data_IF_636052634182
#
_entry.id   IF_636052634182
#
_cell.length_a   1.000
_cell.length_b   1.000
_cell.length_c   1.000
_cell.angle_alpha   90.00
_cell.angle_beta   90.00
_cell.angle_gamma   90.00
#
_symmetry.space_group_name_H-M   'P 1'
#
loop_
_entity.id
_entity.type
_entity.pdbx_description
1 polymer ?
#
# COMPACT_ATOMS: atom_id res chain seq x y z
N UNK A 1 -5.59 -12.24 21.05
CA UNK A 1 -5.81 -12.92 19.70
C UNK A 1 -5.99 -11.98 18.19
N UNK A 2 -5.93 -10.62 18.72
CA UNK A 2 -5.82 -9.86 17.65
C UNK A 2 -4.54 -9.37 17.35
N UNK A 3 -3.28 -9.79 18.18
CA UNK A 3 -2.02 -9.71 17.96
C UNK A 3 -1.73 -10.48 17.05
N UNK A 4 -1.94 -11.86 17.34
CA UNK A 4 -1.64 -12.93 16.76
C UNK A 4 -2.63 -13.30 15.03
N UNK A 5 -3.27 -12.10 14.78
CA UNK A 5 -3.95 -11.92 13.70
C UNK A 5 -3.23 -10.73 12.88
N UNK A 6 -3.13 -9.90 13.78
CA UNK A 6 -1.67 -8.94 13.02
C UNK A 6 -0.29 -9.51 12.25
N UNK A 7 0.29 -10.43 13.58
CA UNK A 7 1.21 -10.98 12.73
C UNK A 7 0.76 -12.39 12.02
N UNK A 8 0.03 -12.60 11.71
CA UNK A 8 -0.35 -13.56 10.05
C UNK A 8 -0.25 -12.99 9.42
N UNK A 9 -0.92 -11.71 9.18
CA UNK A 9 -0.80 -10.53 8.19
C UNK A 9 0.18 -10.27 7.70
N UNK A 10 1.30 -10.18 8.62
CA UNK A 10 2.40 -9.83 8.13
C UNK A 10 3.67 -11.23 7.44
N UNK A 11 3.27 -11.91 8.32
CA UNK A 11 4.05 -13.56 7.79
C UNK A 11 3.35 -13.70 5.73
N UNK A 12 2.21 -12.66 5.43
CA UNK A 12 1.60 -13.17 4.13
C UNK A 12 2.30 -11.69 3.56
N UNK A 13 3.08 -11.45 3.99
CA UNK A 13 3.92 -10.97 3.15
C UNK A 13 3.98 -10.67 1.29
N UNK A 14 5.24 -12.29 1.64
CA UNK A 14 5.33 -12.55 0.46
C UNK A 14 4.12 -12.93 -0.92
N UNK A 15 3.40 -13.33 0.24
CA UNK A 15 2.14 -13.68 -1.08
C UNK A 15 1.23 -12.04 -1.57
N UNK A 16 0.94 -10.89 -0.48
CA UNK A 16 1.13 -9.97 -1.16
C UNK A 16 1.66 -9.19 -2.26
N UNK A 17 3.19 -9.02 -2.01
CA UNK A 17 4.28 -8.46 -3.22
C UNK A 17 3.74 -9.08 -4.31
N UNK A 18 3.37 -10.28 -4.01
CA UNK A 18 3.02 -11.38 -5.80
C UNK A 18 2.11 -10.80 -5.70
N UNK A 19 0.59 -11.00 -5.49
CA UNK A 19 -0.44 -10.57 -5.45
C UNK A 19 -0.51 -9.34 -6.46
N UNK A 20 0.31 -8.51 -5.33
CA UNK A 20 0.46 -6.83 -5.97
C UNK A 20 0.86 -6.71 -7.71
N UNK A 21 1.82 -7.89 -7.66
CA UNK A 21 2.92 -7.65 -9.07
C UNK A 21 2.11 -8.60 -10.02
N UNK A 22 0.91 -9.45 -10.12
CA UNK A 22 -0.13 -10.00 -10.81
C UNK A 22 -0.83 -8.87 -11.23
N UNK A 23 -1.69 -8.24 -10.43
CA UNK A 23 -2.54 -6.81 -10.50
C UNK A 23 -1.28 -6.00 -11.54
N UNK A 24 -0.26 -5.75 -11.66
CA UNK A 24 0.02 -4.64 -12.30
C UNK A 24 0.92 -5.00 -13.39
N UNK A 25 0.95 -6.43 -13.37
CA UNK A 25 0.98 -6.93 -15.07
C UNK A 25 -0.52 -7.01 -15.64
N UNK A 26 -1.74 -7.14 -14.63
CA UNK A 26 -2.99 -7.52 -15.77
C UNK A 26 -3.58 -5.48 -15.98
N UNK A 27 -2.81 -4.74 -14.98
CA UNK A 27 -3.15 -3.10 -15.80
C UNK A 27 -1.92 -2.90 -17.00
N UNK A 28 -0.87 -3.35 -16.81
CA UNK A 28 0.11 -3.06 -18.13
C UNK A 28 -0.50 -3.84 -19.34
N UNK A 29 -1.04 -5.14 -19.45
CA UNK A 29 -1.82 -5.84 -20.29
C UNK A 29 -3.21 -5.18 -20.85
N UNK A 30 -3.47 -4.45 -19.43
CA UNK A 30 -4.62 -3.30 -20.36
C UNK A 30 -4.38 -2.11 -21.17
N UNK A 31 -3.01 -1.52 -20.21
CA UNK A 31 -2.22 -0.38 -21.15
C UNK A 31 -2.41 -0.52 -22.21
N UNK A 32 -1.48 -1.49 -22.54
CA UNK A 32 -0.93 -1.71 -24.13
C UNK A 32 -2.46 -2.49 -24.97
N UNK A 33 -3.84 -2.93 -24.31
CA UNK A 33 -4.78 -2.75 -25.26
C UNK A 33 -5.46 -1.51 -25.24
N UNK A 34 -5.41 -0.71 -24.39
CA UNK A 34 -5.79 1.01 -24.48
C UNK A 34 -4.96 1.57 -25.95
N UNK A 35 -3.77 1.34 -25.44
CA UNK A 35 -2.46 1.62 -26.27
C UNK A 35 -2.90 1.56 -28.14
N UNK A 36 -3.12 -0.01 -28.25
CA UNK A 36 -3.62 -0.39 -29.35
C UNK A 36 -4.92 -0.18 -29.93
N UNK A 37 -6.03 0.33 -29.02
CA UNK A 37 -7.18 0.35 -29.53
C UNK A 37 -7.22 1.85 -30.16
N UNK A 38 -6.24 2.94 -29.31
CA UNK A 38 -6.10 4.13 -29.92
C UNK A 38 -5.15 4.29 -30.86
N UNK A 39 -4.22 3.84 -31.47
CA UNK A 39 -3.69 3.48 -32.44
C UNK A 39 -4.79 3.12 -33.68
N UNK A 40 -5.10 2.58 -33.65
CA UNK A 40 -6.46 2.04 -34.32
C UNK A 40 -7.71 3.13 -34.86
N UNK A 41 -7.78 3.92 -33.61
CA UNK A 41 -9.18 5.28 -33.76
C UNK A 41 -8.45 6.17 -34.33
N UNK A 42 -6.79 6.62 -34.06
CA UNK A 42 -6.34 7.28 -35.00
C UNK A 42 -6.20 7.07 -35.91
N UNK A 43 -5.87 6.09 -36.81
CA UNK A 43 -5.73 5.28 -38.10
C UNK A 43 -6.98 5.81 -38.97
N UNK A 44 -8.29 5.84 -37.95
CA UNK A 44 -9.63 5.81 -38.76
C UNK A 44 -10.13 7.47 -38.51
N UNK A 45 -9.19 7.90 -38.03
CA UNK A 45 -9.46 9.55 -37.44
C UNK A 45 -11.05 9.84 -36.30
N UNK A 46 -10.89 8.77 -35.52
CA UNK A 46 -11.67 8.73 -34.36
C UNK A 46 -11.47 9.77 -33.28
N UNK A 47 -12.42 10.18 -32.59
CA UNK A 47 -11.87 10.98 -31.23
C UNK A 47 -11.77 9.60 -30.40
N UNK A 48 -10.24 10.10 -29.34
CA UNK A 48 -9.77 8.51 -28.52
C UNK A 48 -10.59 8.26 -27.83
N UNK A 49 -10.75 6.65 -27.18
CA UNK A 49 -11.33 6.74 -26.31
C UNK A 49 -10.53 6.99 -24.55
N UNK A 50 -10.80 7.63 -23.91
CA UNK A 50 -10.03 7.64 -22.46
C UNK A 50 -10.39 6.67 -21.54
N UNK A 51 -9.51 6.63 -20.85
CA UNK A 51 -9.53 5.37 -19.91
C UNK A 51 -9.28 5.47 -18.27
N UNK A 52 -10.13 6.76 -17.84
CA UNK A 52 -9.44 7.46 -16.79
C UNK A 52 -9.30 6.33 -15.45
N UNK A 53 -10.42 5.44 -15.71
CA UNK A 53 -10.55 4.36 -14.10
C UNK A 53 -8.95 3.67 -14.33
N UNK A 54 -8.38 3.21 -15.40
CA UNK A 54 -7.42 1.88 -15.47
C UNK A 54 -6.15 3.52 -14.83
N UNK A 55 -5.92 4.43 -15.05
CA UNK A 55 -5.50 5.65 -14.94
C UNK A 55 -5.53 5.60 -13.05
N UNK A 56 -6.84 5.79 -12.27
CA UNK A 56 -6.75 5.55 -11.16
C UNK A 56 -6.70 4.88 -10.68
N UNK A 57 -6.97 3.53 -11.19
CA UNK A 57 -6.59 2.03 -10.65
C UNK A 57 -4.59 1.72 -10.44
N UNK A 58 -4.47 2.68 -11.38
CA UNK A 58 -2.39 2.38 -11.62
C UNK A 58 -2.13 3.15 -10.94
N UNK A 59 -2.98 4.33 -10.13
CA UNK A 59 -1.77 5.60 -9.47
C UNK A 59 -2.14 4.59 -7.25
N UNK A 60 -3.31 4.10 -7.46
CA UNK A 60 -3.95 3.70 -6.58
C UNK A 60 -3.06 2.42 -5.72
N UNK A 61 -2.51 1.42 -6.72
CA UNK A 61 -1.84 0.23 -6.57
C UNK A 61 -0.45 0.11 -6.11
N UNK A 62 0.33 1.70 -6.75
CA UNK A 62 1.42 2.11 -6.46
C UNK A 62 1.86 2.34 -5.15
N UNK A 63 0.98 3.10 -3.74
CA UNK A 63 1.19 2.78 -2.55
C UNK A 63 1.69 1.12 -1.83
N UNK A 64 0.61 0.76 -2.30
CA UNK A 64 0.42 -0.66 -1.66
C UNK A 64 1.82 -1.20 -1.82
N UNK A 65 2.18 -1.41 -3.29
CA UNK A 65 3.39 -2.08 -3.76
C UNK A 65 4.53 -1.48 -3.00
N UNK A 66 4.97 0.01 -3.08
CA UNK A 66 5.81 0.29 -2.16
C UNK A 66 6.00 -0.14 -0.70
N UNK A 67 4.76 -0.13 0.05
CA UNK A 67 4.53 -0.68 1.13
C UNK A 67 5.26 -1.84 1.52
N UNK A 68 4.47 -3.16 1.10
CA UNK A 68 4.51 -4.36 0.76
C UNK A 68 5.82 -4.73 0.59
N UNK A 69 6.85 -4.09 -0.42
CA UNK A 69 8.38 -4.45 -0.67
C UNK A 69 9.15 -3.75 0.22
N UNK A 70 9.00 -2.91 1.00
CA UNK A 70 9.68 -1.85 2.40
C UNK A 70 9.08 -2.96 3.36
N UNK A 71 8.15 -3.21 3.71
CA UNK A 71 7.95 -4.67 4.76
C UNK A 71 9.18 -5.64 4.55
N UNK A 72 8.67 -6.36 3.38
CA UNK A 72 9.57 -7.36 2.24
C UNK A 72 10.87 -7.35 2.82
N UNK A 73 11.63 -5.88 2.79
CA UNK A 73 12.82 -5.47 2.51
C UNK A 73 13.27 -5.49 4.46
N UNK A 74 12.48 -5.07 4.85
CA UNK A 74 12.99 -4.56 6.57
C UNK A 74 13.15 -5.72 7.18
N UNK A 75 11.78 -7.13 7.24
CA UNK A 75 12.39 -8.49 7.55
C UNK A 75 13.27 -9.11 7.05
N UNK A 76 13.91 -8.96 5.59
CA UNK A 76 14.80 -9.52 5.50
C UNK A 76 16.25 -9.24 6.20
N UNK A 77 15.88 -7.98 5.71
CA UNK A 77 17.31 -7.10 6.42
C UNK A 77 17.35 -7.40 8.16
N UNK A 78 16.45 -7.30 8.71
CA UNK A 78 16.45 -7.38 10.45
C UNK A 78 16.35 -9.21 10.12
N UNK A 79 16.26 -9.83 10.05
CA UNK A 79 16.82 -11.59 9.71
C UNK A 79 18.29 -11.52 9.58
N UNK A 80 18.65 -10.79 8.35
CA UNK A 80 19.97 -11.13 7.97
C UNK A 80 21.04 -10.30 9.33
N UNK A 81 20.46 -9.55 10.12
CA UNK A 81 21.52 -8.69 11.13
C UNK A 81 21.58 -9.80 12.30
N UNK A 82 19.95 -10.33 12.98
CA UNK A 82 19.90 -11.14 13.68
C UNK A 82 20.69 -12.40 13.70
N UNK A 83 20.50 -13.17 12.42
CA UNK A 83 21.47 -14.32 11.86
C UNK A 83 22.38 -14.26 11.67
N UNK A 84 23.04 -13.22 11.22
CA UNK A 84 24.50 -12.58 10.40
C UNK A 84 25.75 -13.24 11.22
N UNK A 85 26.82 -13.14 10.39
CA UNK A 85 27.90 -13.12 11.23
C UNK A 85 28.08 -11.57 11.93
N UNK A 86 28.75 -11.59 13.20
CA UNK A 86 28.74 -10.49 13.85
C UNK A 86 29.55 -9.36 13.39
N UNK A 87 30.50 -10.08 13.03
CA UNK A 87 31.92 -9.32 12.07
C UNK A 87 31.77 -8.59 11.03
N UNK A 88 30.78 -9.32 10.13
CA UNK A 88 30.42 -8.49 9.02
C UNK A 88 29.01 -7.15 9.20
N UNK A 89 28.93 -6.97 10.11
CA UNK A 89 27.82 -6.20 10.59
C UNK A 89 28.82 -4.37 10.48
N UNK A 90 27.99 -3.43 10.49
CA UNK A 90 28.24 -2.30 10.48
C UNK A 90 27.43 -1.45 11.53
N UNK A 91 27.51 -0.88 12.53
CA UNK A 91 26.46 -1.08 13.49
C UNK A 91 26.45 0.73 12.90
N UNK A 92 26.84 1.63 11.82
CA UNK A 92 26.90 2.96 11.82
C UNK A 92 25.72 2.76 10.75
N UNK A 93 26.07 1.83 9.50
CA UNK A 93 24.67 1.23 8.37
C UNK A 93 23.74 0.92 8.58
N UNK A 94 23.65 -0.36 9.62
CA UNK A 94 22.41 -0.47 10.17
C UNK A 94 21.87 0.38 10.89
N UNK A 95 22.51 1.57 11.97
CA UNK A 95 21.56 2.69 12.56
C UNK A 95 20.77 3.31 10.96
N UNK A 96 21.31 3.81 10.06
CA UNK A 96 21.66 4.62 8.88
C UNK A 96 20.64 3.95 8.37
N UNK A 97 20.44 2.73 7.75
CA UNK A 97 19.14 1.64 7.17
C UNK A 97 18.11 1.56 7.71
N UNK A 98 18.00 1.65 9.68
CA UNK A 98 16.66 1.35 10.69
C UNK A 98 16.03 2.74 10.62
N UNK A 99 16.60 4.25 10.48
CA UNK A 99 16.09 5.33 10.24
C UNK A 99 16.08 5.18 8.99
N UNK A 100 16.11 5.17 8.23
CA UNK A 100 15.43 5.29 6.78
C UNK A 100 14.31 4.29 6.92
N UNK A 101 14.34 3.26 6.56
CA UNK A 101 13.03 2.50 7.09
C UNK A 101 11.74 2.88 7.80
N UNK A 102 12.25 3.58 9.65
CA UNK A 102 11.31 4.10 10.16
C UNK A 102 10.74 5.26 9.40
N UNK A 103 11.63 6.35 8.60
CA UNK A 103 10.86 7.54 8.09
C UNK A 103 10.03 6.95 7.03
N UNK A 104 10.33 5.87 5.89
CA UNK A 104 9.47 5.30 5.00
C UNK A 104 8.12 4.93 5.56
N UNK A 105 8.37 4.05 6.52
CA UNK A 105 6.98 3.51 7.14
C UNK A 105 6.47 4.46 7.72
N UNK A 106 6.93 5.66 7.78
CA UNK A 106 6.40 6.70 8.67
C UNK A 106 5.24 7.04 7.78
N UNK A 107 5.97 7.67 6.52
CA UNK A 107 5.47 8.45 5.38
C UNK A 107 4.42 7.77 4.85
N UNK A 108 4.67 6.35 4.46
CA UNK A 108 3.59 5.51 3.72
C UNK A 108 1.96 5.48 5.09
N UNK A 109 2.49 5.31 6.50
CA UNK A 109 1.20 5.15 7.08
C UNK A 109 0.46 6.84 6.92
N UNK A 110 1.36 7.86 7.31
CA UNK A 110 0.68 9.35 6.78
C UNK A 110 0.06 9.48 5.83
N UNK A 111 0.39 8.38 4.69
CA UNK A 111 0.07 8.74 3.37
C UNK A 111 -1.57 7.79 3.44
N UNK A 112 -1.52 6.53 4.14
CA UNK A 112 -3.04 5.45 3.82
C UNK A 112 -4.01 6.32 5.38
N UNK A 113 -3.39 7.16 6.09
CA UNK A 113 -4.47 7.62 7.11
C UNK A 113 -5.16 8.70 6.47
N UNK A 114 -4.47 9.83 5.52
CA UNK A 114 -4.76 10.79 4.94
C UNK A 114 -5.82 10.57 3.73
N UNK A 115 -5.25 9.08 3.37
CA UNK A 115 -5.92 8.97 1.98
C UNK A 115 -7.61 8.15 2.63
N UNK A 116 -7.72 7.65 3.88
CA UNK A 116 -8.76 6.72 4.61
C UNK A 116 -9.75 8.01 5.18
N UNK A 117 -9.09 9.19 5.72
CA UNK A 117 -9.81 10.51 5.97
C UNK A 117 -10.45 11.19 4.88
N UNK A 118 -10.18 11.33 3.59
CA UNK A 118 -10.43 11.56 2.22
C UNK A 118 -11.40 11.22 2.18
N UNK A 119 -12.07 9.42 1.90
CA UNK A 119 -12.72 8.78 1.18
C UNK A 119 -13.26 9.19 2.25
N UNK A 120 -13.51 8.34 3.55
CA UNK A 120 -14.74 9.15 4.92
C UNK A 120 -15.11 10.48 4.67
N UNK A 121 -14.25 11.44 4.55
CA UNK A 121 -15.27 12.53 3.79
C UNK A 121 -15.87 12.93 2.79
N UNK A 122 -15.77 12.19 1.72
CA UNK A 122 -15.99 12.12 0.42
C UNK A 122 -17.39 11.27 0.26
N UNK A 123 -17.70 10.04 1.19
CA UNK A 123 -18.46 9.68 1.65
C UNK A 123 -19.75 10.46 2.62
N UNK A 124 -19.27 10.71 3.39
CA UNK A 124 -20.46 11.61 4.47
C UNK A 124 -20.59 13.01 3.65
N UNK A 125 -19.95 13.72 2.86
CA UNK A 125 -20.63 14.36 1.49
C UNK A 125 -21.76 14.19 0.90
N UNK A 126 -21.41 12.85 0.25
CA UNK A 126 -22.29 11.22 -1.10
C UNK A 126 -23.57 11.87 0.27
N UNK A 127 -23.59 11.27 1.43
CA UNK A 127 -24.33 10.50 2.23
C UNK A 127 -25.62 12.17 2.26
N UNK A 128 -24.67 12.95 2.76
CA UNK A 128 -25.66 14.46 3.16
C UNK A 128 -26.22 14.88 1.97
N UNK A 129 -25.91 14.53 0.56
CA UNK A 129 -26.52 14.48 -0.67
C UNK A 129 -27.37 13.83 -0.85
N UNK A 130 -27.55 12.34 -0.47
CA UNK A 130 -28.60 11.55 -0.43
C UNK A 130 -29.84 10.86 0.86
N UNK A 131 -29.44 11.84 2.00
CA UNK A 131 -30.10 11.66 3.43
C UNK A 131 -31.34 12.69 3.02
N UNK A 132 -32.48 12.23 2.07
CA UNK A 132 -33.92 12.78 2.30
C UNK A 132 -34.55 11.13 2.39
N UNK A 133 -33.69 10.06 2.76
CA UNK A 133 -34.63 9.06 3.09
C UNK A 133 -33.77 7.67 3.67
N UNK A 134 -33.72 7.42 5.21
CA UNK A 134 -33.14 6.40 5.77
C UNK A 134 -31.68 7.12 6.69
N UNK A 135 -31.95 7.04 7.62
CA UNK A 135 -30.49 6.33 8.73
C UNK A 135 -30.27 5.24 8.71
N UNK A 136 -29.28 4.44 8.38
CA UNK A 136 -28.68 2.99 8.80
C UNK A 136 -27.54 3.45 9.87
N UNK A 137 -27.45 2.21 10.74
CA UNK A 137 -26.61 2.95 11.34
C UNK A 137 -24.90 3.08 11.72
N UNK A 138 -24.12 4.16 11.87
CA UNK A 138 -23.32 4.39 11.21
C UNK A 138 -22.01 3.22 11.93
N UNK A 139 -21.52 1.93 11.53
CA UNK A 139 -21.15 1.14 11.71
C UNK A 139 -19.36 1.76 11.97
N UNK A 140 -18.69 2.28 12.82
CA UNK A 140 -17.28 2.24 13.27
C UNK A 140 -16.60 2.11 12.03
N UNK A 141 -15.93 2.65 11.59
CA UNK A 141 -14.76 3.05 10.81
C UNK A 141 -13.91 1.68 10.96
N UNK A 142 -13.50 0.40 11.41
CA UNK A 142 -12.56 -0.25 11.44
C UNK A 142 -11.51 0.40 10.80
N UNK A 143 -10.29 0.36 11.23
CA UNK A 143 -9.03 0.50 10.89
C UNK A 143 -8.51 0.21 10.05
N UNK A 144 -7.96 0.89 8.61
CA UNK A 144 -7.96 -0.02 7.34
C UNK A 144 -6.82 -0.70 7.80
N UNK A 145 -6.93 -2.36 7.14
CA UNK A 145 -5.72 -3.17 7.86
C UNK A 145 -4.38 -2.73 7.56
N UNK A 146 -4.28 -1.89 6.07
CA UNK A 146 -3.21 -1.30 5.87
C UNK A 146 -2.24 -0.47 7.17
N UNK A 147 -3.16 0.29 7.32
CA UNK A 147 -2.94 1.35 8.44
C UNK A 147 -2.59 0.55 9.65
N UNK A 148 -3.37 -0.52 10.15
CA UNK A 148 -2.67 -1.29 11.30
C UNK A 148 -1.49 -2.03 10.94
N UNK A 149 -1.11 -2.89 9.60
CA UNK A 149 0.10 -3.16 9.42
C UNK A 149 0.97 -1.82 9.02
N UNK A 150 0.90 -1.06 9.00
CA UNK A 150 1.66 0.11 8.68
C UNK A 150 2.18 0.22 10.54
N UNK A 151 1.21 0.44 11.42
CA UNK A 151 1.41 1.05 12.86
C UNK A 151 2.54 -0.16 13.35
N UNK A 152 2.25 -1.94 13.06
CA UNK A 152 2.70 -2.87 13.90
C UNK A 152 4.24 -3.01 13.40
N UNK A 153 4.74 -2.56 11.89
CA UNK A 153 5.93 -2.52 11.64
C UNK A 153 6.79 -1.09 11.89
N UNK A 154 6.38 -0.53 12.25
CA UNK A 154 7.10 0.70 12.94
C UNK A 154 7.06 0.44 14.48
N UNK A 155 6.16 -0.51 15.23
CA UNK A 155 6.41 -0.67 16.36
C UNK A 155 7.85 -1.76 16.29
N UNK A 156 7.65 -2.79 15.56
CA UNK A 156 8.78 -3.57 15.66
C UNK A 156 10.19 -2.93 15.14
N UNK A 157 10.32 -2.27 14.66
CA UNK A 157 11.46 -0.92 14.03
C UNK A 157 11.84 0.04 15.38
N UNK A 158 10.65 -0.02 16.58
CA UNK A 158 11.21 0.65 17.51
C UNK A 158 11.74 -0.36 18.34
N UNK A 159 11.20 -1.38 18.70
CA UNK A 159 12.01 -2.40 19.61
C UNK A 159 13.31 -2.56 19.11
N UNK A 160 13.32 -2.96 17.93
CA UNK A 160 14.81 -3.34 16.80
C UNK A 160 15.68 -2.15 17.58
N UNK A 161 15.74 -0.66 17.56
CA UNK A 161 16.58 0.20 18.21
C UNK A 161 16.56 -0.03 19.79
N UNK A 162 16.15 -0.59 20.37
CA UNK A 162 15.88 -0.51 22.31
C UNK A 162 16.80 -1.30 22.38
#
# INVERSE_FOLDING_TARGET
MEEFTEFAELERMQQYVTDVRQLQKRIQESEEAVQFINKEEELFKWELTKYPELDKLKVNIEPYQKFFNLVLKWQRTEKRWMDGGFLDLNGESMEADVEEFSREIFKTLKFFQMKQKKELQEKRKAARKRSLIEEKPEEEPKDNPTIIMCSTVMEQIKVFKV
#
